data_IF_232859880516
#
_entry.id   IF_232859880516
#
_cell.length_a   1.000
_cell.length_b   1.000
_cell.length_c   1.000
_cell.angle_alpha   90.00
_cell.angle_beta   90.00
_cell.angle_gamma   90.00
#
_symmetry.space_group_name_H-M   'P 1'
#
loop_
_entity.id
_entity.type
_entity.pdbx_description
1 polymer ?
#
# COMPACT_ATOMS: atom_id res chain seq x y z
N UNK A 1 13.46 -10.27 5.15
CA UNK A 1 14.98 -10.20 4.37
C UNK A 1 15.06 -11.23 3.24
N UNK A 2 16.14 -11.18 2.65
CA UNK A 2 16.48 -12.72 1.70
C UNK A 2 15.84 -13.68 1.46
N UNK A 3 16.28 -14.15 3.08
CA UNK A 3 15.75 -15.69 3.44
C UNK A 3 14.39 -15.68 3.68
N UNK A 4 13.67 -14.61 4.05
CA UNK A 4 12.26 -14.84 4.64
C UNK A 4 11.16 -15.14 3.63
N UNK A 5 11.35 -15.72 2.52
CA UNK A 5 10.55 -15.89 1.70
C UNK A 5 10.07 -15.07 1.12
N UNK A 6 8.47 -14.55 0.15
CA UNK A 6 8.00 -13.69 -0.64
C UNK A 6 7.08 -12.65 0.25
N UNK A 7 6.66 -11.58 0.19
CA UNK A 7 5.50 -11.21 1.10
C UNK A 7 4.55 -11.45 1.45
N UNK A 8 3.65 -12.67 0.36
CA UNK A 8 2.80 -13.12 0.88
C UNK A 8 2.18 -13.53 2.17
N UNK A 9 3.46 -14.16 2.65
CA UNK A 9 3.28 -14.67 4.17
C UNK A 9 3.08 -13.51 5.46
N UNK A 10 3.54 -12.37 4.77
CA UNK A 10 3.51 -11.59 6.05
C UNK A 10 2.12 -10.95 6.21
N UNK A 11 1.96 -10.90 7.50
CA UNK A 11 1.02 -10.09 7.60
C UNK A 11 0.47 -8.60 8.02
N UNK A 12 -0.58 -8.08 7.55
CA UNK A 12 -0.69 -6.89 7.09
C UNK A 12 -2.11 -6.56 8.01
N UNK A 13 -2.24 -4.99 8.22
CA UNK A 13 -3.30 -4.42 8.37
C UNK A 13 -3.37 -2.86 8.35
N UNK A 14 -4.57 -2.48 7.42
CA UNK A 14 -4.29 -1.25 7.05
C UNK A 14 -5.28 -0.13 7.77
N UNK A 15 -5.25 1.34 8.16
CA UNK A 15 -6.13 1.92 8.65
C UNK A 15 -6.92 2.43 8.06
N UNK A 16 -7.41 1.73 7.01
CA UNK A 16 -8.95 2.36 6.23
C UNK A 16 -9.57 1.49 5.71
N UNK A 17 -10.80 2.77 5.57
CA UNK A 17 -12.13 1.56 5.49
C UNK A 17 -12.49 2.00 3.49
N UNK A 18 -11.52 2.65 3.10
CA UNK A 18 -12.17 2.85 1.31
C UNK A 18 -11.00 3.24 0.84
N UNK A 19 -10.67 2.41 -0.99
CA UNK A 19 -9.69 2.13 -1.59
C UNK A 19 -10.32 2.73 -3.07
N UNK A 20 -9.39 3.75 -3.45
CA UNK A 20 -9.70 4.01 -5.16
C UNK A 20 -9.06 2.95 -6.15
N UNK A 21 -10.53 2.78 -6.91
CA UNK A 21 -10.83 1.79 -8.01
C UNK A 21 -9.95 3.04 -8.89
N UNK A 22 -9.22 1.99 -9.92
CA UNK A 22 -8.48 2.08 -10.75
C UNK A 22 -8.72 1.85 -12.34
N UNK A 23 -8.78 2.67 -13.52
CA UNK A 23 -8.86 2.55 -14.78
C UNK A 23 -7.94 1.08 -15.21
N UNK A 24 -7.95 1.04 -16.63
CA UNK A 24 -7.37 0.02 -16.99
C UNK A 24 -5.84 0.56 -16.74
N UNK A 25 -5.60 1.82 -17.06
CA UNK A 25 -3.74 2.15 -16.73
C UNK A 25 -3.45 2.52 -15.74
N UNK A 26 -3.95 1.75 -14.51
CA UNK A 26 -3.90 2.17 -13.13
C UNK A 26 -4.17 3.88 -12.49
N UNK A 27 -4.61 4.33 -13.35
CA UNK A 27 -5.40 6.01 -12.88
C UNK A 27 -6.53 5.59 -12.26
N UNK A 28 -6.75 6.85 -10.38
CA UNK A 28 -7.92 6.05 -9.84
C UNK A 28 -8.99 7.18 -11.02
N UNK A 29 -10.11 6.36 -10.90
CA UNK A 29 -11.26 6.85 -11.43
C UNK A 29 -11.95 7.81 -10.66
N UNK A 30 -11.95 8.16 -9.12
CA UNK A 30 -12.32 9.45 -8.71
C UNK A 30 -13.51 8.59 -7.53
N UNK A 31 -13.75 7.53 -7.88
CA UNK A 31 -14.99 7.06 -6.84
C UNK A 31 -13.74 6.46 -5.42
N UNK A 32 -14.82 6.33 -4.56
CA UNK A 32 -14.21 6.18 -3.26
C UNK A 32 -15.38 4.49 -2.64
N UNK A 33 -14.34 3.71 -2.72
CA UNK A 33 -14.85 1.90 -2.56
C UNK A 33 -14.93 1.73 -1.46
N UNK A 34 -15.69 1.09 -0.50
CA UNK A 34 -15.54 0.89 0.61
C UNK A 34 -14.70 -0.84 0.73
N UNK A 35 -13.90 -0.80 1.53
CA UNK A 35 -13.04 -2.31 1.39
C UNK A 35 -13.82 -3.16 2.42
N UNK A 36 -14.69 -3.16 2.48
CA UNK A 36 -15.48 -4.44 3.58
C UNK A 36 -16.30 -5.03 2.30
N UNK A 37 -15.68 -6.77 2.63
CA UNK A 37 -16.40 -7.56 2.01
C UNK A 37 -15.46 -7.72 0.90
N UNK A 38 -14.52 -7.22 0.74
CA UNK A 38 -13.66 -6.91 -0.54
C UNK A 38 -12.18 -7.82 -0.29
N UNK A 39 -11.31 -8.21 -1.09
CA UNK A 39 -9.97 -8.74 -1.22
C UNK A 39 -9.34 -7.51 -0.22
N UNK A 40 -9.65 -6.17 -0.79
CA UNK A 40 -8.75 -5.16 -0.18
C UNK A 40 -9.52 -4.70 1.48
N UNK A 41 -9.96 -5.43 2.03
CA UNK A 41 -9.89 -5.66 3.18
C UNK A 41 -9.09 -5.60 4.29
N UNK A 42 -8.31 -4.76 4.63
CA UNK A 42 -7.01 -5.32 5.62
C UNK A 42 -7.78 -4.10 7.10
N UNK A 43 -8.86 -4.23 7.51
CA UNK A 43 -9.19 -3.45 8.54
C UNK A 43 -8.44 -4.15 10.07
N UNK A 44 -9.00 -5.80 9.78
CA UNK A 44 -8.15 -6.57 10.80
C UNK A 44 -6.82 -7.12 10.36
N UNK A 45 -6.33 -7.26 10.92
CA UNK A 45 -4.45 -8.35 10.24
C UNK A 45 -4.98 -9.69 10.05
N UNK A 46 -4.49 -9.67 8.13
CA UNK A 46 -4.23 -10.99 7.75
C UNK A 46 -3.44 -11.29 6.68
N UNK A 47 -3.14 -12.48 6.55
CA UNK A 47 -2.30 -12.21 5.48
C UNK A 47 -1.87 -11.66 4.20
N UNK A 48 -1.09 -11.03 3.21
CA UNK A 48 -1.43 -10.14 2.28
C UNK A 48 -1.22 -10.98 1.28
N UNK A 49 -0.98 -12.26 1.11
CA UNK A 49 -1.38 -13.26 -0.10
C UNK A 49 -2.73 -14.01 0.01
N UNK A 50 -3.43 -13.47 0.94
CA UNK A 50 -4.48 -14.49 1.38
C UNK A 50 -5.97 -13.90 -0.02
N UNK A 51 -5.42 -13.08 -0.67
CA UNK A 51 -6.58 -12.15 -1.57
C UNK A 51 -6.15 -12.49 -3.00
N UNK A 52 -4.61 -12.78 -3.19
CA UNK A 52 -4.46 -12.63 -4.84
C UNK A 52 -4.74 -13.54 -5.79
N UNK A 53 -6.05 -14.54 -5.58
CA UNK A 53 -6.72 -14.97 -6.38
C UNK A 53 -7.93 -14.45 -6.86
N UNK A 54 -8.49 -13.51 -5.89
CA UNK A 54 -9.32 -12.69 -6.61
C UNK A 54 -9.58 -11.77 -7.88
N UNK A 55 -10.30 -12.00 -8.48
CA UNK A 55 -10.44 -11.47 -10.07
C UNK A 55 -9.79 -9.72 -9.98
N UNK A 56 -10.42 -9.30 -9.03
CA UNK A 56 -10.00 -7.64 -8.59
C UNK A 56 -8.18 -6.95 -8.73
N UNK A 57 -7.34 -8.40 -8.54
CA UNK A 57 -5.95 -8.43 -8.23
C UNK A 57 -5.30 -9.47 -9.59
N UNK A 58 -6.20 -10.06 -10.14
CA UNK A 58 -5.54 -10.49 -11.29
C UNK A 58 -4.58 -9.52 -12.35
N UNK A 59 -5.06 -8.42 -12.84
CA UNK A 59 -4.35 -7.66 -13.69
C UNK A 59 -3.16 -7.15 -13.46
N UNK A 60 -3.10 -7.08 -11.77
CA UNK A 60 -1.75 -6.38 -11.14
C UNK A 60 -0.70 -7.26 -10.26
N UNK A 61 -0.93 -8.56 -10.63
CA UNK A 61 -0.77 -9.62 -9.78
C UNK A 61 -0.14 -9.54 -8.30
N UNK A 62 -1.60 -9.02 -7.60
CA UNK A 62 -1.43 -8.60 -6.65
C UNK A 62 -2.06 -7.35 -5.66
N UNK A 63 -1.34 -6.71 -4.49
CA UNK A 63 -2.05 -5.15 -4.85
C UNK A 63 -1.00 -4.40 -5.82
N UNK A 64 -1.77 -3.41 -5.84
CA UNK A 64 -1.31 -1.79 -6.82
C UNK A 64 -2.28 -1.06 -6.17
N UNK A 65 -2.72 -0.63 -5.07
CA UNK A 65 -4.13 0.18 -4.81
C UNK A 65 -3.76 1.33 -3.32
N UNK A 66 -4.53 2.39 -3.86
CA UNK A 66 -4.51 3.47 -2.83
C UNK A 66 -5.53 3.47 -2.20
N UNK A 67 -5.01 3.85 -0.90
CA UNK A 67 -6.29 3.15 0.75
C UNK A 67 -6.31 4.73 0.65
N UNK A 68 -8.11 4.93 1.27
CA UNK A 68 -7.71 6.75 2.36
C UNK A 68 -7.96 6.57 3.33
N UNK A 69 -6.92 6.89 4.34
CA UNK A 69 -6.42 6.75 5.28
C UNK A 69 -7.79 7.21 6.77
N UNK A 70 -7.65 6.49 7.52
CA UNK A 70 -8.82 6.60 8.61
C UNK A 70 -8.20 7.68 9.71
N UNK A 71 -6.65 7.80 9.71
CA UNK A 71 -5.93 8.80 10.87
C UNK A 71 -4.48 8.26 10.49
N UNK A 72 -3.67 8.76 11.30
CA UNK A 72 -2.31 9.24 11.33
C UNK A 72 -1.58 7.49 11.30
N UNK A 73 -1.92 6.53 12.27
CA UNK A 73 -1.38 5.30 12.15
C UNK A 73 -2.11 4.43 10.71
N UNK A 74 -0.97 5.03 9.90
CA UNK A 74 -1.77 4.32 8.39
C UNK A 74 -1.69 2.83 8.57
N UNK A 75 -0.54 1.91 8.89
CA UNK A 75 -0.55 0.51 8.93
C UNK A 75 0.40 -0.32 10.10
N UNK A 76 0.14 -1.50 10.14
CA UNK A 76 0.95 -2.26 10.66
C UNK A 76 1.21 -3.73 10.22
N UNK A 77 2.80 -3.98 9.73
CA UNK A 77 3.11 -5.22 9.31
C UNK A 77 3.86 -6.07 10.09
N UNK A 78 3.72 -7.39 9.77
CA UNK A 78 4.48 -8.41 10.75
C UNK A 78 4.93 -9.60 9.94
N UNK A 79 6.27 -10.09 10.02
CA UNK A 79 6.83 -11.07 9.12
C UNK A 79 6.93 -12.02 10.30
N UNK A 80 6.13 -13.10 10.38
CA UNK A 80 5.75 -14.45 11.17
C UNK A 80 7.48 -15.01 11.19
N UNK A 81 8.01 -15.04 9.73
CA UNK A 81 9.26 -15.88 9.69
C UNK A 81 10.44 -15.14 10.48
N UNK A 82 10.66 -13.95 10.38
CA UNK A 82 11.66 -12.96 11.12
C UNK A 82 11.30 -12.54 12.56
N UNK A 83 10.24 -12.31 12.80
CA UNK A 83 9.32 -11.49 14.06
C UNK A 83 9.63 -9.81 13.77
N UNK A 84 10.06 -9.79 12.44
CA UNK A 84 10.40 -7.78 12.45
C UNK A 84 8.54 -7.66 12.16
N UNK A 85 8.11 -6.59 13.05
CA UNK A 85 7.41 -5.86 12.79
C UNK A 85 7.19 -4.38 12.49
N UNK A 86 6.65 -3.92 11.75
CA UNK A 86 6.63 -2.32 11.46
C UNK A 86 5.61 -1.49 11.18
N UNK A 87 4.96 -0.41 12.11
CA UNK A 87 4.06 0.62 11.81
C UNK A 87 4.67 1.49 11.20
N UNK A 88 3.75 1.89 10.24
CA UNK A 88 3.68 3.03 9.54
C UNK A 88 3.08 3.91 10.26
N UNK A 89 3.35 5.24 10.46
CA UNK A 89 2.49 6.59 10.92
C UNK A 89 2.94 7.56 9.54
N UNK A 90 1.62 8.64 9.20
CA UNK A 90 2.04 10.01 8.84
C UNK A 90 0.48 10.49 8.65
N UNK A 91 0.81 11.99 8.49
CA UNK A 91 -0.59 12.97 7.94
C UNK A 91 -0.82 13.15 7.00
N UNK A 92 0.02 12.33 6.36
CA UNK A 92 -0.70 12.50 4.44
C UNK A 92 -2.07 10.98 4.42
N UNK A 93 -2.92 11.66 3.32
CA UNK A 93 -4.37 10.90 3.26
C UNK A 93 -4.63 9.90 2.80
N UNK A 94 -3.63 9.19 2.05
CA UNK A 94 -3.92 8.24 1.67
C UNK A 94 -2.73 7.14 1.32
N UNK A 95 -2.55 5.98 1.24
CA UNK A 95 -1.65 5.31 1.65
C UNK A 95 -1.28 3.97 -0.38
N UNK A 96 -0.39 4.15 -0.85
CA UNK A 96 -0.17 2.70 -1.79
C UNK A 96 0.49 1.39 -1.19
N UNK A 97 -0.56 1.03 -1.63
CA UNK A 97 0.04 -0.76 -1.16
C UNK A 97 0.54 -1.36 -2.34
N UNK A 98 2.09 -2.03 -2.22
CA UNK A 98 2.19 -2.32 -3.62
C UNK A 98 2.71 -3.59 -3.25
N UNK A 99 2.65 -4.87 -3.79
CA UNK A 99 2.97 -6.06 -3.61
C UNK A 99 4.09 -6.46 -4.80
N UNK A 100 4.70 -5.64 -5.49
CA UNK A 100 5.54 -6.04 -6.46
C UNK A 100 5.74 -7.35 -7.71
N UNK A 101 3.91 -7.29 -7.57
CA UNK A 101 3.40 -8.11 -8.52
C UNK A 101 4.25 -7.58 -10.14
N UNK A 102 4.77 -6.54 -10.53
CA UNK A 102 5.70 -6.81 -11.35
C UNK A 102 6.62 -6.74 -11.43
N UNK A 103 7.53 -7.02 -10.16
CA UNK A 103 8.66 -6.98 -10.53
C UNK A 103 9.60 -8.54 -10.60
N UNK A 104 8.64 -9.41 -11.50
CA UNK A 104 9.35 -10.62 -11.90
C UNK A 104 10.52 -10.87 -12.71
N UNK A 105 11.34 -11.21 -12.46
CA UNK A 105 12.84 -11.36 -13.42
C UNK A 105 13.81 -10.14 -13.44
N UNK A 106 13.13 -8.97 -12.93
CA UNK A 106 13.92 -7.59 -12.94
C UNK A 106 15.10 -7.86 -12.19
N UNK A 107 16.33 -7.36 -12.23
CA UNK A 107 17.79 -7.61 -12.10
C UNK A 107 17.52 -6.58 -10.73
N UNK A 108 17.90 -7.06 -9.41
CA UNK A 108 18.05 -6.62 -8.24
C UNK A 108 19.84 -6.07 -7.94
N UNK A 109 20.09 -6.23 -6.79
CA UNK A 109 21.28 -5.87 -6.11
C UNK A 109 22.02 -7.20 -5.99
N UNK A 110 21.35 -8.49 -5.47
CA UNK A 110 21.67 -9.79 -5.06
C UNK A 110 21.57 -10.53 -6.32
N UNK A 111 20.81 -10.28 -7.66
CA UNK A 111 20.27 -10.84 -8.42
C UNK A 111 18.87 -10.72 -8.66
N UNK A 112 18.17 -11.58 -9.37
CA UNK A 112 16.71 -11.47 -10.25
C UNK A 112 15.68 -11.58 -9.20
N UNK A 113 15.16 -10.51 -8.70
CA UNK A 113 13.87 -10.66 -8.07
C UNK A 113 12.79 -11.25 -8.41
N UNK A 114 11.83 -12.53 -7.56
CA UNK A 114 10.70 -12.81 -8.07
C UNK A 114 9.98 -12.03 -7.99
N UNK A 115 8.37 -11.94 -8.24
CA UNK A 115 6.87 -11.50 -7.78
C UNK A 115 7.13 -11.90 -6.51
N UNK A 116 6.50 -10.89 -6.26
CA UNK A 116 6.08 -10.51 -4.06
C UNK A 116 7.46 -10.90 -3.71
N UNK A 117 8.67 -10.63 -4.03
CA UNK A 117 9.87 -10.59 -3.33
C UNK A 117 9.69 -9.49 -2.04
N UNK A 118 9.39 -8.46 -2.27
CA UNK A 118 8.57 -7.28 -1.00
C UNK A 118 7.44 -7.03 -1.08
N UNK A 119 7.43 -5.79 -0.46
CA UNK A 119 6.14 -5.09 -0.66
C UNK A 119 6.20 -3.36 -0.17
N UNK A 120 5.70 -2.51 -0.18
CA UNK A 120 5.50 -0.97 -0.56
C UNK A 120 4.55 -0.74 0.29
N UNK A 121 4.90 0.56 1.20
CA UNK A 121 3.55 1.26 1.81
C UNK A 121 4.05 2.28 1.68
N UNK A 122 3.63 3.15 1.05
CA UNK A 122 3.44 4.61 0.54
C UNK A 122 2.45 5.84 0.50
N UNK A 123 2.81 6.47 1.88
CA UNK A 123 1.96 7.59 2.30
C UNK A 123 1.91 8.59 1.36
N UNK A 124 0.83 9.08 0.71
CA UNK A 124 0.77 10.00 -0.32
C UNK A 124 -0.30 10.43 -0.62
N UNK A 125 -0.78 11.80 -1.57
CA UNK A 125 -2.13 12.15 -1.92
C UNK A 125 -2.41 11.12 -2.52
N UNK A 126 -3.97 10.80 -2.64
CA UNK A 126 -4.03 10.17 -3.80
C UNK A 126 -3.78 10.63 -5.18
N UNK A 127 -3.18 9.59 -6.03
CA UNK A 127 -2.61 9.90 -7.58
C UNK A 127 -3.98 10.42 -8.00
N UNK A 128 -3.52 11.12 -8.93
CA UNK A 128 -4.53 12.25 -10.29
C UNK A 128 -5.03 13.12 -9.11
N UNK A 129 -5.02 13.46 -8.13
CA UNK A 129 -5.55 14.24 -6.70
C UNK A 129 -5.92 16.14 -7.68
N UNK A 130 -5.26 15.98 -8.18
CA UNK A 130 -5.26 17.34 -8.92
C UNK A 130 -6.40 17.62 -10.16
N UNK A 131 -6.61 16.77 -10.65
CA UNK A 131 -8.21 16.63 -11.70
C UNK A 131 -9.36 15.83 -11.06
N UNK A 132 -9.21 15.54 -9.50
CA UNK A 132 -10.21 15.02 -8.79
C UNK A 132 -11.23 15.50 -8.20
N UNK A 133 -12.16 15.61 -8.20
CA UNK A 133 -12.77 17.05 -7.26
C UNK A 133 -12.67 16.73 -5.53
N UNK A 134 -13.32 15.24 -5.46
CA UNK A 134 -13.27 14.88 -3.74
C UNK A 134 -12.32 14.41 -3.53
N UNK A 135 -11.06 14.73 -3.77
CA UNK A 135 -9.35 14.74 -3.61
C UNK A 135 -8.70 15.36 -2.78
N UNK A 136 -7.81 15.69 -1.65
CA UNK A 136 -7.36 16.71 -1.43
C UNK A 136 -5.95 17.16 -2.22
N UNK A 137 -5.83 18.29 -2.72
CA UNK A 137 -4.93 18.67 -3.63
C UNK A 137 -3.79 18.58 -2.94
N UNK A 138 -2.44 17.97 -3.87
CA UNK A 138 -1.40 18.74 -3.35
C UNK A 138 -0.81 19.89 -3.81
N UNK A 139 -1.24 20.83 -3.81
CA UNK A 139 -1.16 21.71 -4.37
C UNK A 139 -0.17 23.43 -3.22
N UNK A 140 0.91 23.78 -3.70
CA UNK A 140 1.74 24.62 -3.02
C UNK A 140 1.71 26.00 -3.90
N UNK A 141 1.18 26.87 -2.97
CA UNK A 141 1.12 28.46 -4.09
C UNK A 141 2.38 28.89 -3.73
N UNK A 142 2.99 29.97 -4.41
CA UNK A 142 4.13 30.80 -4.38
C UNK A 142 3.85 31.36 -2.73
N UNK A 143 5.28 31.06 -2.26
CA UNK A 143 5.45 31.89 -0.80
C UNK A 143 4.95 30.88 0.21
N UNK A 144 4.06 30.22 0.16
CA UNK A 144 3.68 29.05 0.82
C UNK A 144 4.76 27.62 1.19
N UNK A 145 5.01 26.94 2.43
CA UNK A 145 5.51 26.30 2.99
C UNK A 145 4.63 24.76 3.34
N UNK A 146 4.84 24.18 2.68
CA UNK A 146 3.91 22.40 3.40
C UNK A 146 5.22 21.60 4.18
N UNK A 147 4.90 21.39 5.04
CA UNK A 147 5.22 20.20 6.04
C UNK A 147 4.52 18.78 6.23
N UNK A 148 4.93 17.37 5.90
CA UNK A 148 4.37 16.33 6.07
C UNK A 148 5.38 15.53 6.53
N UNK A 149 5.18 14.47 7.44
CA UNK A 149 5.82 13.23 8.13
C UNK A 149 5.16 11.99 7.27
N UNK A 150 6.50 11.37 7.24
CA UNK A 150 6.16 9.51 7.35
C UNK A 150 7.29 9.15 8.43
N UNK A 151 6.63 8.62 9.50
CA UNK A 151 7.76 7.51 10.86
C UNK A 151 7.64 6.11 10.02
N UNK A 152 8.45 5.27 10.29
CA UNK A 152 8.54 4.40 11.20
C UNK A 152 8.82 3.83 11.59
N UNK A 153 8.48 2.49 12.39
CA UNK A 153 8.94 2.38 13.87
C UNK A 153 8.83 0.83 13.63
N UNK A 154 10.26 0.21 14.20
CA UNK A 154 10.70 -1.07 13.69
C UNK A 154 10.74 -1.82 15.24
N UNK A 155 9.89 -3.26 15.25
CA UNK A 155 10.14 -3.72 16.61
C UNK A 155 10.44 -5.28 16.36
N UNK A 156 11.67 -6.05 17.07
CA UNK A 156 11.34 -7.74 16.91
C UNK A 156 11.50 -7.99 18.11
N UNK A 157 10.72 -9.39 17.93
CA UNK A 157 10.78 -10.50 19.24
C UNK A 157 12.32 -11.14 19.47
#
# INVERSE_FOLDING_TARGET
GESSGDCRSNLLKINACYYTPSDGVLIPTGEKRAVKNTPFDFTAQKKIGGGFNAKELLATHGYDHNYILNGEHAAHAESEVTGVKMDVFTDMPCLQFYTGGQLGGVNGKSGKYNRWAGFCLEPQFCPDSINKQDFEKPVLNKDEEKSHYIKFNFAWN
#
